data_IF_247129970512
#
_entry.id   IF_247129970512
#
_cell.length_a   1.000
_cell.length_b   1.000
_cell.length_c   1.000
_cell.angle_alpha   90.00
_cell.angle_beta   90.00
_cell.angle_gamma   90.00
#
_symmetry.space_group_name_H-M   'P 1'
#
loop_
_entity.id
_entity.type
_entity.pdbx_description
1 polymer ?
#
# COMPACT_ATOMS: atom_id res chain seq x y z
N UNK A 1 17.74 28.88 4.74
CA UNK A 1 18.56 28.52 4.29
C UNK A 1 18.43 27.12 3.55
N UNK A 2 18.55 26.89 1.95
CA UNK A 2 19.28 25.38 1.33
C UNK A 2 20.12 24.68 1.80
N UNK A 3 19.90 23.13 2.11
CA UNK A 3 20.51 22.53 2.30
C UNK A 3 21.10 21.43 1.30
N UNK A 4 22.06 21.61 0.72
CA UNK A 4 22.82 20.82 -0.55
C UNK A 4 23.34 19.24 -0.38
N UNK A 5 22.52 18.32 -0.45
CA UNK A 5 23.62 16.99 -0.08
C UNK A 5 24.04 16.56 -1.33
N UNK A 6 25.35 16.69 -1.38
CA UNK A 6 25.38 15.79 -2.86
C UNK A 6 26.86 14.82 -2.55
N UNK A 7 26.64 14.22 -1.26
CA UNK A 7 27.60 12.96 -0.58
C UNK A 7 26.89 11.80 -1.30
N UNK A 8 27.27 10.77 -2.53
CA UNK A 8 26.80 10.01 -2.76
C UNK A 8 26.69 8.85 -1.60
N UNK A 9 26.94 8.40 -0.92
CA UNK A 9 26.71 7.68 0.67
C UNK A 9 25.35 7.81 1.60
N UNK A 10 25.26 9.61 1.64
CA UNK A 10 24.52 9.75 2.59
C UNK A 10 23.17 10.09 1.65
N UNK A 11 23.43 10.45 0.35
CA UNK A 11 22.32 10.42 -0.70
C UNK A 11 21.37 9.02 -0.89
N UNK A 12 22.20 7.81 -0.86
CA UNK A 12 22.05 6.53 -0.82
C UNK A 12 20.72 5.96 -0.07
N UNK A 13 21.64 6.47 1.31
CA UNK A 13 21.44 6.31 2.32
C UNK A 13 19.51 6.80 2.81
N UNK A 14 19.68 8.17 2.16
CA UNK A 14 18.01 9.28 2.26
C UNK A 14 17.24 8.38 1.27
N UNK A 15 17.72 7.59 0.19
CA UNK A 15 16.97 7.45 -0.66
C UNK A 15 16.32 6.20 -0.52
N UNK A 16 17.04 5.12 0.27
CA UNK A 16 16.86 3.88 0.74
C UNK A 16 15.83 3.96 1.99
N UNK A 17 16.00 5.16 2.72
CA UNK A 17 15.33 5.39 4.15
C UNK A 17 13.25 5.90 3.90
N UNK A 18 13.94 6.53 3.02
CA UNK A 18 12.49 7.46 2.64
C UNK A 18 11.85 6.76 0.95
N UNK A 19 12.86 6.91 0.14
CA UNK A 19 11.54 6.69 -1.35
C UNK A 19 10.63 5.34 -1.82
N UNK A 20 11.10 4.06 -0.18
CA UNK A 20 10.32 3.01 -0.30
C UNK A 20 9.24 3.27 0.11
N UNK A 21 9.04 4.06 1.08
CA UNK A 21 8.23 4.33 2.05
C UNK A 21 7.32 5.46 2.03
N UNK A 22 7.64 6.66 1.40
CA UNK A 22 7.01 7.77 1.51
C UNK A 22 6.80 7.85 0.11
N UNK A 23 5.64 8.62 -0.20
CA UNK A 23 5.23 9.32 -1.44
C UNK A 23 5.98 10.32 -2.75
N UNK A 24 6.33 9.71 -3.20
CA UNK A 24 6.85 10.68 -4.31
C UNK A 24 6.63 11.35 -5.56
N UNK A 25 6.87 12.44 -6.17
CA UNK A 25 6.50 12.87 -7.21
C UNK A 25 7.59 13.45 -7.71
N UNK A 26 7.38 13.47 -9.39
CA UNK A 26 7.94 13.65 -10.29
C UNK A 26 7.66 14.98 -10.52
N UNK A 27 8.48 15.69 -10.93
CA UNK A 27 8.45 17.55 -11.46
C UNK A 27 8.53 17.03 -13.00
N UNK A 28 7.07 17.23 -13.77
CA UNK A 28 7.26 17.21 -15.23
C UNK A 28 6.91 18.43 -15.85
N UNK A 29 7.61 19.31 -16.53
CA UNK A 29 7.47 20.56 -17.01
C UNK A 29 6.63 21.64 -15.97
N UNK A 30 7.12 21.61 -14.64
CA UNK A 30 6.69 22.23 -13.84
C UNK A 30 5.64 20.98 -12.83
N UNK A 31 4.70 20.70 -13.84
CA UNK A 31 3.73 19.68 -12.77
C UNK A 31 4.33 18.57 -12.00
N UNK A 32 3.41 18.64 -10.76
CA UNK A 32 3.75 17.55 -10.40
C UNK A 32 3.49 16.15 -10.22
N UNK A 33 3.61 15.05 -10.69
CA UNK A 33 3.17 13.78 -11.11
C UNK A 33 3.31 12.83 -9.86
N UNK A 34 2.27 12.12 -9.24
CA UNK A 34 2.29 11.34 -8.22
C UNK A 34 3.31 10.17 -9.44
N UNK A 35 4.61 9.46 -8.50
CA UNK A 35 4.82 8.22 -9.37
C UNK A 35 5.34 7.03 -8.44
N UNK A 36 5.23 6.12 -8.62
CA UNK A 36 4.96 4.24 -7.92
C UNK A 36 7.17 4.29 -8.26
N UNK A 37 7.33 4.00 -6.80
CA UNK A 37 8.75 3.10 -6.93
C UNK A 37 9.02 1.72 -6.77
N UNK A 38 9.72 1.62 -7.99
CA UNK A 38 9.18 0.03 -8.04
C UNK A 38 10.33 -1.02 -7.06
N UNK A 39 11.64 -0.50 -7.25
CA UNK A 39 12.87 -0.89 -6.61
C UNK A 39 13.86 0.05 -6.76
N UNK A 40 14.61 -0.53 -5.52
CA UNK A 40 16.27 -0.05 -5.52
C UNK A 40 17.08 -0.86 -6.18
N UNK A 41 17.98 -0.51 -7.07
CA UNK A 41 18.71 -1.22 -7.61
C UNK A 41 20.44 -0.87 -7.21
N UNK A 42 20.89 -2.14 -7.61
CA UNK A 42 22.51 -1.15 -7.46
C UNK A 42 22.99 0.08 -8.14
N UNK A 43 22.91 0.16 -9.62
CA UNK A 43 22.37 0.99 -10.66
C UNK A 43 21.69 2.67 -10.46
N UNK A 44 20.58 2.06 -9.56
CA UNK A 44 19.87 3.25 -8.97
C UNK A 44 18.50 2.68 -8.74
N UNK A 45 17.60 3.95 -8.43
CA UNK A 45 16.06 4.05 -8.07
C UNK A 45 15.26 3.86 -9.19
N UNK A 46 14.67 2.32 -9.45
CA UNK A 46 13.79 2.33 -10.77
C UNK A 46 12.15 2.71 -9.96
N UNK A 47 11.72 3.20 -11.11
CA UNK A 47 10.38 4.11 -10.87
C UNK A 47 9.67 3.62 -12.08
N UNK A 48 8.06 3.54 -12.05
CA UNK A 48 7.50 3.94 -12.99
C UNK A 48 6.63 4.85 -12.93
N UNK A 49 6.42 5.24 -14.31
CA UNK A 49 6.02 6.93 -14.91
C UNK A 49 5.35 6.26 -16.29
N UNK A 50 4.09 6.35 -16.18
CA UNK A 50 3.44 5.88 -17.62
C UNK A 50 2.75 7.35 -18.57
N UNK A 51 3.28 8.70 -18.37
CA UNK A 51 3.46 9.86 -19.22
C UNK A 51 3.88 9.92 -20.04
N UNK A 52 3.57 11.06 -20.83
CA UNK A 52 4.86 11.54 -22.03
C UNK A 52 6.05 11.71 -21.78
N UNK A 53 6.59 11.37 -22.94
CA UNK A 53 8.36 11.12 -23.20
C UNK A 53 8.75 12.62 -22.71
N UNK A 54 9.52 12.18 -21.42
CA UNK A 54 10.78 13.57 -21.14
C UNK A 54 11.71 13.54 -21.70
N UNK A 55 12.25 14.77 -22.77
CA UNK A 55 13.24 14.62 -23.36
C UNK A 55 14.54 15.42 -22.38
N UNK A 56 14.39 15.85 -21.50
CA UNK A 56 15.63 15.95 -20.61
C UNK A 56 16.24 14.76 -20.02
N UNK A 57 17.24 14.55 -20.13
CA UNK A 57 17.90 13.32 -19.10
C UNK A 57 17.87 13.38 -17.99
N UNK A 58 17.35 14.41 -17.11
CA UNK A 58 17.09 14.68 -15.66
C UNK A 58 15.73 14.35 -15.15
N UNK A 59 15.82 14.12 -13.92
CA UNK A 59 14.31 14.18 -13.47
C UNK A 59 14.44 14.60 -12.06
N UNK A 60 13.45 15.62 -12.08
CA UNK A 60 13.55 15.75 -10.35
C UNK A 60 12.29 15.32 -10.10
N UNK A 61 12.66 14.38 -8.45
CA UNK A 61 12.22 13.55 -7.81
C UNK A 61 11.51 14.69 -6.70
N UNK A 62 10.44 14.29 -5.83
CA UNK A 62 9.97 15.28 -4.51
C UNK A 62 9.54 14.79 -3.68
N UNK A 63 9.93 14.46 -2.42
CA UNK A 63 8.90 14.10 -1.14
C UNK A 63 9.10 15.14 -0.03
N UNK A 64 8.12 14.65 0.96
CA UNK A 64 7.69 15.62 2.08
C UNK A 64 8.18 14.42 2.87
N UNK A 65 8.87 15.12 4.31
CA UNK A 65 9.42 14.26 5.42
C UNK A 65 9.37 15.65 6.34
N UNK A 66 8.28 14.91 7.65
CA UNK A 66 8.67 16.27 9.45
C UNK A 66 8.43 17.47 8.59
N UNK A 67 7.63 18.03 7.42
CA UNK A 67 7.93 19.46 7.35
C UNK A 67 8.57 19.83 6.51
N UNK A 68 9.78 19.20 6.01
CA UNK A 68 10.41 19.36 4.86
C UNK A 68 10.43 18.63 3.34
N UNK A 69 10.41 19.62 2.35
CA UNK A 69 10.46 19.27 1.25
C UNK A 69 11.88 18.49 0.32
N UNK A 70 12.09 17.49 0.54
CA UNK A 70 13.47 17.02 -0.45
C UNK A 70 12.98 16.97 -1.83
N UNK A 71 13.99 17.81 -2.31
CA UNK A 71 14.32 17.59 -3.66
C UNK A 71 15.21 17.30 -4.30
N UNK A 72 15.14 16.11 -5.30
CA UNK A 72 16.20 15.03 -5.33
C UNK A 72 16.28 15.21 -6.94
N UNK A 73 17.35 15.52 -7.17
CA UNK A 73 17.93 15.60 -8.90
C UNK A 73 18.28 14.05 -9.04
N UNK A 74 17.88 13.36 -9.87
CA UNK A 74 18.47 11.75 -10.94
C UNK A 74 18.87 12.36 -12.07
N UNK A 75 19.54 11.69 -12.62
CA UNK A 75 20.08 11.32 -14.01
C UNK A 75 19.63 10.13 -14.45
N UNK A 76 18.63 10.27 -15.60
CA UNK A 76 17.59 8.86 -16.39
C UNK A 76 19.04 8.34 -16.65
N UNK A 77 18.82 7.03 -16.82
CA UNK A 77 19.97 5.74 -16.88
C UNK A 77 19.59 5.05 -18.18
N UNK A 78 18.32 4.98 -18.41
CA UNK A 78 17.54 4.26 -19.22
C UNK A 78 16.13 3.54 -18.84
N UNK A 79 15.74 2.50 -19.51
CA UNK A 79 14.13 2.17 -19.22
C UNK A 79 13.28 1.16 -20.23
N UNK A 80 12.59 0.83 -20.14
CA UNK A 80 11.44 -0.21 -21.22
C UNK A 80 10.81 0.45 -21.67
N UNK A 81 10.35 0.08 -22.40
CA UNK A 81 8.63 0.29 -23.19
C UNK A 81 7.46 0.33 -22.52
N UNK A 82 7.05 -0.07 -21.17
CA UNK A 82 6.36 -0.27 -20.26
C UNK A 82 6.36 0.64 -18.82
N UNK A 83 6.89 2.17 -19.22
CA UNK A 83 7.27 2.90 -18.06
C UNK A 83 8.18 3.11 -17.18
N UNK A 84 8.86 1.55 -17.47
CA UNK A 84 9.67 1.94 -15.99
C UNK A 84 11.34 2.54 -16.58
N UNK A 85 11.60 3.95 -15.84
CA UNK A 85 12.95 4.13 -16.03
C UNK A 85 13.91 3.91 -14.35
N UNK A 86 15.06 3.97 -14.99
CA UNK A 86 16.38 3.97 -14.06
C UNK A 86 16.79 5.14 -13.64
N UNK A 87 17.06 5.72 -12.20
CA UNK A 87 17.48 6.73 -12.47
C UNK A 87 18.23 6.87 -10.91
N UNK A 88 19.78 7.61 -11.37
CA UNK A 88 20.83 8.01 -10.64
C UNK A 88 20.64 9.13 -9.37
N UNK A 89 20.79 9.14 -8.21
CA UNK A 89 20.55 10.25 -7.87
C UNK A 89 22.04 11.16 -7.91
N UNK A 90 21.68 12.34 -8.21
CA UNK A 90 22.97 13.30 -8.62
C UNK A 90 23.29 14.36 -7.09
N UNK A 91 21.85 14.88 -6.48
CA UNK A 91 21.55 15.18 -5.49
C UNK A 91 20.20 15.95 -4.71
N UNK A 92 20.49 15.87 -3.39
CA UNK A 92 19.38 16.13 -3.04
C UNK A 92 19.48 17.51 -1.83
N UNK A 93 18.16 18.81 -2.25
CA UNK A 93 18.09 19.60 -1.79
C UNK A 93 16.67 19.65 -0.66
N UNK A 94 17.15 19.84 0.40
CA UNK A 94 16.17 20.25 1.80
C UNK A 94 15.53 21.75 1.71
N UNK A 95 14.18 21.62 1.43
CA UNK A 95 13.29 22.82 1.67
C UNK A 95 12.61 22.97 3.08
N UNK A 96 12.05 23.96 3.71
CA UNK A 96 10.99 23.80 4.30
C UNK A 96 9.51 23.74 3.26
N UNK A 97 8.61 22.66 3.85
CA UNK A 97 7.44 22.65 2.87
C UNK A 97 6.38 23.42 2.94
N UNK A 98 6.53 24.23 1.83
CA UNK A 98 5.16 25.59 1.44
C UNK A 98 4.02 24.71 1.11
N UNK A 99 2.34 25.20 1.45
CA UNK A 99 1.48 24.38 1.43
C UNK A 99 0.85 25.19 -0.11
N UNK A 100 1.04 24.82 -1.08
CA UNK A 100 0.56 25.31 -2.24
C UNK A 100 -0.70 24.33 -2.68
N UNK A 101 -1.59 23.93 -2.21
CA UNK A 101 -2.78 23.50 -2.80
C UNK A 101 -3.99 24.42 -2.75
N UNK A 102 -4.56 24.52 -4.12
CA UNK A 102 -5.98 25.41 -3.83
C UNK A 102 -7.03 23.67 -3.15
N UNK A 103 -7.63 24.44 -2.17
CA UNK A 103 -7.70 24.09 -1.15
C UNK A 103 -9.75 24.68 -1.68
N UNK A 104 -10.81 23.54 -1.38
CA UNK A 104 -12.03 23.66 -1.76
C UNK A 104 -12.42 23.48 -0.08
N UNK A 105 -12.67 24.39 0.54
CA UNK A 105 -13.23 24.17 2.18
C UNK A 105 -15.26 24.03 1.19
N UNK A 106 -15.42 22.58 1.59
CA UNK A 106 -16.82 22.43 1.30
C UNK A 106 -17.80 23.39 2.26
N UNK A 107 -18.43 24.53 2.23
CA UNK A 107 -19.33 25.24 2.59
C UNK A 107 -20.54 24.25 2.34
N UNK A 108 -21.09 23.35 2.83
CA UNK A 108 -22.36 22.75 2.43
C UNK A 108 -23.81 23.80 2.04
N UNK A 109 -23.95 24.32 1.00
CA UNK A 109 -25.02 25.21 0.41
C UNK A 109 -26.07 24.37 0.04
N UNK A 110 -27.05 23.94 0.17
CA UNK A 110 -27.89 23.65 -0.48
C UNK A 110 -28.20 22.54 -1.60
N UNK A 111 -27.72 21.44 -1.46
CA UNK A 111 -28.11 20.44 -2.67
C UNK A 111 -27.81 19.13 -1.11
N UNK A 112 -28.75 18.42 -0.95
CA UNK A 112 -28.97 17.43 -0.24
C UNK A 112 -27.87 16.38 -0.33
N UNK A 113 -27.00 16.02 -0.77
CA UNK A 113 -25.88 15.38 -1.19
C UNK A 113 -24.40 15.45 -0.33
N UNK A 114 -24.27 15.11 0.83
CA UNK A 114 -22.97 15.83 1.50
C UNK A 114 -21.70 14.69 1.20
N UNK A 115 -20.92 15.16 0.94
CA UNK A 115 -19.70 14.71 0.31
C UNK A 115 -19.12 14.20 1.53
N UNK A 116 -18.73 12.69 2.18
CA UNK A 116 -18.54 12.17 2.98
C UNK A 116 -17.46 11.29 3.11
N UNK A 117 -16.63 10.98 3.85
CA UNK A 117 -15.62 9.70 4.14
C UNK A 117 -16.37 8.86 5.28
N UNK A 118 -16.03 7.27 4.84
CA UNK A 118 -16.65 6.11 5.17
C UNK A 118 -15.55 4.82 5.07
N UNK A 119 -16.06 3.68 5.36
CA UNK A 119 -15.31 2.56 5.17
C UNK A 119 -13.96 2.71 6.10
N UNK A 120 -13.49 3.18 6.82
CA UNK A 120 -12.34 3.76 6.95
C UNK A 120 -11.37 2.29 8.28
N UNK A 121 -10.34 2.24 7.22
CA UNK A 121 -9.46 0.95 7.47
C UNK A 121 -7.53 1.46 7.60
N UNK A 122 -7.27 1.14 8.54
CA UNK A 122 -5.55 1.21 8.44
C UNK A 122 -5.00 0.00 7.81
N UNK A 123 -4.12 0.38 7.30
CA UNK A 123 -3.16 -0.40 6.95
C UNK A 123 -2.65 -2.34 7.92
N UNK A 124 -2.35 -1.68 9.08
CA UNK A 124 -2.14 -2.29 10.10
C UNK A 124 -3.02 -3.39 10.39
N UNK A 125 -4.38 -3.09 10.51
CA UNK A 125 -5.58 -3.48 10.57
C UNK A 125 -6.47 -4.25 9.61
N UNK A 126 -5.99 -4.15 8.20
CA UNK A 126 -6.24 -5.22 7.30
C UNK A 126 -5.21 -6.41 7.49
N UNK A 127 -4.08 -6.46 7.95
CA UNK A 127 -2.85 -6.97 8.72
C UNK A 127 -3.39 -8.04 9.48
N UNK A 128 -3.66 -7.13 10.47
CA UNK A 128 -4.10 -7.76 12.31
C UNK A 128 -5.27 -8.36 11.93
N UNK A 129 -6.33 -7.75 11.05
CA UNK A 129 -7.53 -8.68 11.12
C UNK A 129 -7.50 -10.06 10.52
N UNK A 130 -6.33 -10.23 9.79
CA UNK A 130 -6.29 -11.55 9.09
C UNK A 130 -5.26 -12.27 10.10
N UNK A 131 -4.72 -12.22 11.06
CA UNK A 131 -4.26 -13.02 12.19
C UNK A 131 -5.30 -13.17 13.06
N UNK A 132 -5.96 -12.28 13.85
CA UNK A 132 -7.30 -12.16 14.84
C UNK A 132 -7.98 -13.32 14.39
N UNK A 133 -8.78 -13.27 13.27
CA UNK A 133 -9.98 -14.25 12.46
C UNK A 133 -8.88 -15.61 11.91
N UNK A 134 -7.92 -15.36 12.05
CA UNK A 134 -7.22 -17.01 11.72
C UNK A 134 -8.17 -18.58 11.68
N UNK A 135 -9.26 -18.76 12.04
CA UNK A 135 -10.15 -20.07 12.40
C UNK A 135 -11.00 -19.79 10.86
N UNK A 136 -11.30 -18.36 10.80
CA UNK A 136 -12.52 -18.23 9.33
C UNK A 136 -11.64 -18.23 8.35
N UNK A 137 -10.34 -17.63 8.06
CA UNK A 137 -9.38 -17.17 7.07
C UNK A 137 -9.17 -19.08 6.27
N UNK A 138 -8.76 -19.95 7.42
CA UNK A 138 -8.63 -21.10 7.39
C UNK A 138 -9.42 -22.01 6.87
N UNK A 139 -11.09 -21.64 7.09
CA UNK A 139 -12.10 -22.19 6.56
C UNK A 139 -12.24 -22.21 5.41
N UNK A 140 -12.17 -20.45 4.69
CA UNK A 140 -12.34 -19.96 3.47
C UNK A 140 -11.02 -20.59 2.58
N UNK A 141 -10.38 -20.81 3.14
CA UNK A 141 -8.71 -21.77 2.70
C UNK A 141 -9.36 -23.21 2.03
N UNK A 142 -9.28 -23.97 2.91
CA UNK A 142 -10.02 -25.41 2.62
C UNK A 142 -11.21 -25.20 1.61
N UNK A 143 -12.10 -24.51 1.97
CA UNK A 143 -13.41 -24.28 0.68
C UNK A 143 -13.08 -23.98 -0.29
N UNK A 144 -12.07 -23.01 -0.63
CA UNK A 144 -11.90 -23.05 -1.75
C UNK A 144 -10.30 -23.67 -2.72
N UNK A 145 -9.75 -24.04 -1.95
CA UNK A 145 -8.89 -25.03 -1.92
C UNK A 145 -8.99 -26.24 -2.35
N UNK A 146 -10.68 -27.35 -2.56
CA UNK A 146 -11.29 -28.07 -2.53
C UNK A 146 -12.11 -27.51 -4.10
N UNK A 147 -11.88 -26.34 -4.67
CA UNK A 147 -12.63 -26.70 -6.21
C UNK A 147 -11.17 -26.70 -6.79
N UNK A 148 -9.45 -26.32 -6.58
CA UNK A 148 -8.65 -26.46 -7.44
C UNK A 148 -8.07 -28.21 -7.35
N UNK A 149 -8.69 -29.08 -6.55
CA UNK A 149 -8.33 -30.34 -6.01
C UNK A 149 -8.72 -30.81 -7.74
N UNK A 150 -9.46 -30.24 -8.28
CA UNK A 150 -10.24 -31.19 -9.50
C UNK A 150 -9.29 -30.98 -11.15
N UNK A 151 -8.33 -30.03 -10.89
CA UNK A 151 -7.85 -29.87 -11.98
C UNK A 151 -6.31 -30.31 -12.28
N UNK A 152 -5.94 -31.75 -10.72
CA UNK A 152 -4.77 -32.54 -11.07
C UNK A 152 -3.40 -31.77 -10.88
N UNK A 153 -3.41 -30.77 -10.15
CA UNK A 153 -2.18 -29.66 -10.12
C UNK A 153 -0.90 -30.50 -9.44
N UNK A 154 -0.07 -30.52 -9.59
CA UNK A 154 1.05 -31.31 -8.67
C UNK A 154 1.17 -30.69 -7.39
N UNK A 155 1.05 -29.20 -7.06
CA UNK A 155 1.27 -28.41 -5.92
C UNK A 155 0.35 -27.53 -6.03
N UNK A 156 -0.47 -26.58 -5.14
CA UNK A 156 -1.63 -26.06 -4.90
C UNK A 156 -1.18 -25.14 -3.42
N UNK A 157 -0.72 -24.02 -3.30
CA UNK A 157 -0.41 -22.81 -2.17
C UNK A 157 -1.23 -22.06 -1.87
N UNK A 158 -1.93 -21.40 -1.01
CA UNK A 158 -2.83 -20.48 -0.53
C UNK A 158 -1.88 -19.91 0.24
N UNK A 159 -1.50 -19.11 0.68
CA UNK A 159 -1.11 -17.70 1.33
C UNK A 159 -1.49 -16.95 1.64
N UNK A 160 -2.02 -16.72 2.64
CA UNK A 160 -2.64 -15.10 3.30
C UNK A 160 -1.81 -14.94 4.31
N UNK A 161 -1.16 -13.66 4.25
CA UNK A 161 -0.07 -13.18 5.65
C UNK A 161 0.12 -11.83 5.25
N UNK A 162 0.60 -11.42 6.50
CA UNK A 162 0.98 -9.74 6.71
C UNK A 162 2.21 -9.45 6.44
N UNK A 163 3.16 -10.67 5.83
CA UNK A 163 4.55 -10.27 5.43
C UNK A 163 4.52 -10.98 4.16
N UNK A 164 5.16 -9.48 2.67
CA UNK A 164 4.99 -9.64 1.23
C UNK A 164 6.79 -10.40 1.40
N UNK A 165 6.75 -11.63 1.12
CA UNK A 165 7.61 -12.37 0.89
C UNK A 165 8.59 -12.05 -0.91
N UNK A 166 9.65 -12.74 -0.59
CA UNK A 166 9.69 -11.83 -2.36
C UNK A 166 9.21 -12.23 -3.47
N UNK A 167 8.39 -12.92 -3.62
CA UNK A 167 7.41 -13.16 -4.69
C UNK A 167 6.04 -12.44 -4.88
N UNK A 168 5.39 -12.34 -3.51
CA UNK A 168 4.48 -10.81 -3.43
C UNK A 168 5.01 -9.77 -3.69
N UNK A 169 6.26 -9.24 -3.33
CA UNK A 169 6.65 -8.15 -3.33
C UNK A 169 7.13 -8.04 -5.15
N UNK A 170 7.59 -9.12 -5.61
CA UNK A 170 7.66 -8.74 -7.41
C UNK A 170 6.58 -8.66 -7.62
N UNK A 171 4.81 -9.38 -7.31
CA UNK A 171 4.00 -8.77 -8.10
C UNK A 171 3.49 -7.82 -7.46
N UNK A 172 3.60 -7.28 -6.89
CA UNK A 172 3.28 -5.87 -6.28
C UNK A 172 3.44 -4.62 -6.57
N UNK A 173 5.13 -4.59 -7.20
CA UNK A 173 5.77 -3.91 -7.88
C UNK A 173 5.49 -3.73 -9.30
N UNK A 174 5.49 -5.02 -10.23
CA UNK A 174 5.22 -4.94 -11.41
C UNK A 174 3.82 -4.55 -11.05
N UNK A 175 2.74 -5.04 -10.31
CA UNK A 175 1.38 -4.49 -10.88
C UNK A 175 0.90 -6.22 -11.45
N UNK A 176 1.72 -7.30 -12.20
CA UNK A 176 1.32 -7.96 -12.59
C UNK A 176 1.41 -9.64 -11.48
N UNK A 177 0.36 -10.21 -12.49
CA UNK A 177 0.47 -12.04 -11.85
C UNK A 177 1.78 -12.59 -12.16
N UNK A 178 2.28 -13.81 -11.60
CA UNK A 178 3.14 -14.81 -13.02
C UNK A 178 2.12 -15.60 -13.51
N UNK A 179 2.91 -15.93 -14.69
CA UNK A 179 2.54 -17.43 -14.99
C UNK A 179 3.46 -17.60 -15.69
N UNK A 180 4.52 -18.55 -15.82
CA UNK A 180 4.95 -19.45 -16.77
C UNK A 180 4.34 -20.47 -17.00
N UNK A 181 4.25 -20.55 -18.44
CA UNK A 181 3.82 -21.84 -19.04
C UNK A 181 4.78 -22.95 -19.15
N UNK A 182 5.90 -22.70 -19.38
CA UNK A 182 6.98 -23.86 -19.41
C UNK A 182 8.81 -22.65 -19.36
N UNK A 183 9.19 -23.44 -18.23
CA UNK A 183 10.45 -22.70 -18.14
C UNK A 183 11.42 -23.17 -18.66
N UNK A 184 11.11 -24.52 -19.61
CA UNK A 184 12.12 -24.48 -20.40
C UNK A 184 12.06 -23.27 -21.70
N UNK A 185 10.37 -22.71 -21.96
CA UNK A 185 10.55 -21.85 -23.35
C UNK A 185 10.38 -20.42 -22.39
N UNK A 186 11.49 -19.72 -22.27
CA UNK A 186 11.34 -18.22 -21.52
C UNK A 186 10.14 -17.31 -22.31
N UNK A 187 10.04 -17.31 -23.80
CA UNK A 187 9.69 -17.17 -24.74
C UNK A 187 8.21 -17.49 -24.68
N UNK A 188 7.61 -17.81 -23.67
CA UNK A 188 6.54 -18.13 -23.67
C UNK A 188 5.48 -17.17 -22.91
N UNK A 189 5.65 -16.21 -22.08
CA UNK A 189 5.95 -15.88 -20.86
C UNK A 189 5.48 -14.57 -21.75
N UNK A 190 3.84 -14.07 -21.69
CA UNK A 190 3.38 -12.73 -22.18
C UNK A 190 3.52 -10.88 -21.81
N UNK A 191 3.44 -10.31 -22.30
CA UNK A 191 3.94 -9.18 -21.28
C UNK A 191 2.41 -8.96 -20.43
N UNK A 192 1.55 -9.42 -20.09
CA UNK A 192 0.39 -9.21 -19.30
C UNK A 192 1.37 -10.26 -18.11
N UNK A 193 2.14 -10.95 -17.95
CA UNK A 193 2.47 -11.29 -16.67
C UNK A 193 4.21 -10.76 -16.39
N UNK A 194 4.44 -11.05 -15.19
CA UNK A 194 5.63 -11.08 -14.63
C UNK A 194 7.09 -11.41 -15.79
N UNK A 195 7.78 -10.31 -15.96
CA UNK A 195 8.89 -10.99 -17.02
C UNK A 195 9.72 -12.02 -16.54
N UNK A 196 10.02 -12.88 -17.37
CA UNK A 196 10.50 -14.50 -16.91
C UNK A 196 11.59 -13.63 -16.66
N UNK A 197 12.61 -12.54 -16.57
CA UNK A 197 14.24 -12.61 -16.35
C UNK A 197 14.29 -12.02 -14.67
N UNK A 198 13.03 -11.68 -14.15
CA UNK A 198 12.79 -11.15 -12.87
C UNK A 198 11.97 -12.20 -11.97
N UNK A 199 11.30 -13.08 -12.96
CA UNK A 199 10.94 -14.36 -12.01
C UNK A 199 11.90 -15.01 -11.62
N UNK A 200 12.54 -15.50 -12.61
CA UNK A 200 14.46 -16.59 -12.42
C UNK A 200 15.07 -15.97 -11.50
N UNK A 201 15.09 -14.39 -11.31
CA UNK A 201 15.57 -14.26 -9.86
C UNK A 201 14.81 -14.82 -8.56
N UNK A 202 14.04 -15.32 -8.66
CA UNK A 202 13.07 -16.21 -7.69
C UNK A 202 13.45 -17.19 -7.44
N UNK A 203 13.91 -17.69 -8.40
CA UNK A 203 14.52 -19.06 -8.58
C UNK A 203 15.51 -19.45 -7.81
N UNK A 204 16.25 -18.37 -7.96
CA UNK A 204 17.50 -18.33 -7.76
C UNK A 204 17.67 -18.84 -5.97
N UNK A 205 16.59 -17.97 -5.63
CA UNK A 205 16.31 -17.77 -4.23
C UNK A 205 15.53 -19.55 -3.24
N UNK A 206 14.99 -20.13 -4.12
CA UNK A 206 14.24 -21.44 -3.50
C UNK A 206 14.96 -22.40 -4.29
N UNK A 207 15.03 -23.12 -3.02
CA UNK A 207 16.13 -24.41 -3.07
C UNK A 207 15.51 -25.46 -3.51
N UNK A 208 14.19 -25.80 -4.00
CA UNK A 208 13.55 -26.74 -4.49
C UNK A 208 12.44 -26.31 -5.64
N UNK A 209 13.01 -25.87 -6.91
CA UNK A 209 12.42 -25.83 -7.99
C UNK A 209 12.74 -26.57 -8.97
N UNK A 210 13.66 -27.68 -9.35
CA UNK A 210 13.85 -28.10 -10.47
C UNK A 210 13.22 -29.04 -10.66
N UNK A 211 12.04 -29.37 -10.50
CA UNK A 211 10.83 -30.24 -10.51
C UNK A 211 10.19 -29.63 -11.37
N UNK A 212 9.67 -28.32 -10.87
CA UNK A 212 8.78 -27.46 -11.38
C UNK A 212 8.98 -26.95 -12.65
N UNK A 213 8.46 -27.22 -13.60
CA UNK A 213 8.35 -26.84 -14.93
C UNK A 213 7.47 -25.59 -15.29
N UNK A 214 5.95 -25.46 -14.77
CA UNK A 214 5.27 -24.57 -14.70
C UNK A 214 4.65 -23.54 -13.17
N UNK A 215 4.34 -22.37 -13.17
CA UNK A 215 4.22 -21.84 -12.36
C UNK A 215 3.28 -21.00 -12.46
N UNK A 216 1.97 -20.89 -11.70
CA UNK A 216 0.85 -19.68 -11.36
C UNK A 216 0.73 -18.92 -10.53
N UNK A 217 0.59 -18.18 -10.49
CA UNK A 217 1.16 -17.17 -9.25
C UNK A 217 -0.27 -15.77 -9.40
N UNK A 218 -1.37 -15.86 -8.59
CA UNK A 218 -2.51 -15.00 -8.76
C UNK A 218 -2.14 -14.16 -7.48
N UNK A 219 -1.93 -12.60 -7.14
CA UNK A 219 -2.20 -11.69 -6.01
C UNK A 219 -3.65 -12.02 -5.52
N UNK A 220 -3.68 -12.04 -3.84
CA UNK A 220 -4.54 -12.06 -3.53
C UNK A 220 -4.83 -10.47 -2.56
N UNK A 221 -5.86 -9.06 -3.22
CA UNK A 221 -5.82 -8.10 -2.88
C UNK A 221 -6.95 -7.86 -2.08
N UNK A 222 -6.73 -6.57 -1.06
CA UNK A 222 -7.50 -6.52 0.06
C UNK A 222 -8.12 -5.11 -1.11
N UNK A 223 -9.98 -5.20 -1.78
CA UNK A 223 -9.99 -3.94 -2.39
C UNK A 223 -9.36 -3.27 -3.57
N UNK A 224 -8.41 -4.71 -4.41
CA UNK A 224 -7.69 -4.30 -5.29
C UNK A 224 -6.50 -3.74 -5.17
N UNK A 225 -6.32 -3.56 -3.70
CA UNK A 225 -5.05 -2.25 -3.35
C UNK A 225 -4.25 -2.71 -2.59
N UNK A 226 -4.32 -3.87 -1.16
CA UNK A 226 -3.46 -3.85 -0.45
C UNK A 226 -3.25 -5.53 -0.38
N UNK A 227 -2.04 -6.25 -1.37
CA UNK A 227 -1.54 -7.33 -1.25
C UNK A 227 -1.83 -8.34 -0.10
N UNK A 228 -2.63 -8.92 0.42
CA UNK A 228 -3.14 -9.78 1.56
C UNK A 228 -2.61 -11.38 1.45
N UNK A 229 -1.90 -11.77 0.10
CA UNK A 229 -1.73 -12.94 -0.24
C UNK A 229 -1.83 -13.42 -1.58
N UNK A 230 -1.48 -14.43 -1.93
CA UNK A 230 -1.44 -15.27 -3.17
C UNK A 230 -1.87 -16.37 -3.31
N UNK A 231 -2.42 -16.99 -4.29
CA UNK A 231 -2.58 -18.61 -4.97
C UNK A 231 -1.90 -19.06 -6.22
N UNK A 232 -0.95 -19.60 -5.55
CA UNK A 232 0.04 -20.52 -6.46
C UNK A 232 -0.06 -22.01 -6.38
N UNK A 233 -0.04 -22.26 -7.99
CA UNK A 233 0.12 -23.53 -8.26
C UNK A 233 1.38 -23.77 -9.03
N UNK A 234 2.01 -24.80 -8.81
CA UNK A 234 3.13 -25.54 -9.25
C UNK A 234 3.18 -26.68 -10.11
N UNK A 235 3.52 -26.97 -10.63
CA UNK A 235 3.14 -28.52 -11.88
C UNK A 235 4.48 -28.63 -12.65
N UNK A 236 4.59 -30.06 -12.93
CA UNK A 236 5.55 -30.64 -13.32
C UNK A 236 5.67 -30.78 -14.93
N UNK A 237 4.38 -30.53 -15.25
CA UNK A 237 4.22 -30.10 -16.75
C UNK A 237 3.90 -28.71 -17.20
N UNK A 238 3.98 -28.72 -18.40
CA UNK A 238 3.73 -26.96 -18.90
C UNK A 238 1.93 -26.79 -18.88
N UNK A 239 1.86 -25.69 -18.26
CA UNK A 239 0.54 -25.14 -18.48
C UNK A 239 -0.02 -24.35 -19.89
N UNK A 240 -1.28 -24.61 -19.95
CA UNK A 240 -2.01 -24.00 -20.96
C UNK A 240 -2.80 -22.34 -20.28
N UNK A 241 -2.74 -21.53 -21.31
CA UNK A 241 -3.43 -20.04 -20.29
C UNK A 241 -4.80 -20.21 -19.60
N UNK A 242 -5.74 -21.47 -20.41
CA UNK A 242 -6.92 -21.99 -19.27
C UNK A 242 -6.98 -21.98 -17.90
N UNK A 243 -5.78 -22.74 -17.89
CA UNK A 243 -5.54 -23.12 -16.49
C UNK A 243 -5.08 -21.62 -15.63
N UNK A 244 -4.59 -20.70 -15.98
CA UNK A 244 -4.42 -19.36 -15.25
C UNK A 244 -5.87 -19.01 -15.01
N UNK A 245 -6.63 -18.96 -16.21
CA UNK A 245 -7.95 -18.33 -16.15
C UNK A 245 -8.71 -19.01 -14.97
N UNK A 246 -9.00 -20.71 -14.73
CA UNK A 246 -8.77 -21.32 -14.03
C UNK A 246 -9.10 -20.86 -12.45
N UNK A 247 -7.52 -20.32 -12.27
CA UNK A 247 -6.69 -20.19 -10.78
C UNK A 247 -7.11 -18.92 -10.74
N UNK A 248 -7.26 -18.11 -11.72
CA UNK A 248 -7.63 -17.07 -11.69
C UNK A 248 -9.18 -16.48 -11.24
N UNK A 249 -10.12 -17.26 -11.90
CA UNK A 249 -11.51 -17.02 -10.64
C UNK A 249 -11.39 -17.89 -9.63
N UNK A 250 -10.68 -18.92 -8.90
CA UNK A 250 -10.75 -19.51 -7.43
C UNK A 250 -10.40 -18.18 -6.99
N UNK A 251 -9.10 -17.54 -7.56
CA UNK A 251 -8.33 -16.61 -6.90
C UNK A 251 -9.60 -15.21 -6.62
N UNK A 252 -10.39 -15.09 -7.13
CA UNK A 252 -11.44 -14.42 -7.20
C UNK A 252 -12.77 -14.65 -6.28
N UNK A 253 -12.67 -15.91 -6.19
CA UNK A 253 -13.81 -16.77 -5.34
C UNK A 253 -13.63 -16.21 -3.88
N UNK A 254 -12.14 -16.92 -3.62
CA UNK A 254 -11.26 -16.52 -2.29
C UNK A 254 -11.30 -14.99 -1.92
N UNK A 255 -10.99 -14.02 -2.69
CA UNK A 255 -11.19 -12.52 -2.61
C UNK A 255 -12.35 -12.25 -1.95
N UNK A 256 -13.58 -12.41 -3.06
CA UNK A 256 -14.89 -12.21 -2.80
C UNK A 256 -15.82 -12.76 -1.20
N UNK A 257 -15.11 -13.88 -0.87
CA UNK A 257 -15.48 -14.50 0.62
C UNK A 257 -14.61 -14.09 1.88
N UNK A 258 -13.34 -13.61 1.33
CA UNK A 258 -12.56 -12.61 2.40
C UNK A 258 -13.62 -11.72 2.55
N UNK A 259 -14.07 -10.89 1.70
CA UNK A 259 -14.25 -9.73 1.83
C UNK A 259 -15.58 -9.36 2.53
N UNK A 260 -16.57 -10.41 2.21
CA UNK A 260 -17.65 -10.79 2.22
C UNK A 260 -17.95 -11.36 4.11
N UNK A 261 -17.12 -12.20 4.18
CA UNK A 261 -16.71 -12.40 5.68
C UNK A 261 -16.88 -11.74 6.78
N UNK A 262 -16.86 -10.58 6.82
CA UNK A 262 -16.76 -9.37 7.53
C UNK A 262 -15.43 -9.33 8.86
N UNK A 263 -14.51 -10.34 8.04
CA UNK A 263 -12.88 -10.02 8.70
C UNK A 263 -12.29 -9.14 8.94
N UNK A 264 -12.57 -7.99 7.91
CA UNK A 264 -12.02 -7.13 7.69
C UNK A 264 -12.79 -5.63 8.55
N UNK A 265 -12.32 -5.30 9.86
CA UNK A 265 -12.94 -4.45 10.76
C UNK A 265 -13.13 -3.10 9.96
N UNK A 266 -13.43 -3.05 9.29
CA UNK A 266 -14.05 -1.57 8.87
C UNK A 266 -14.58 -0.64 9.57
N UNK A 267 -14.27 0.80 10.21
CA UNK A 267 -14.74 1.58 10.48
C UNK A 267 -16.14 2.31 9.72
N UNK A 268 -17.38 2.04 10.02
CA UNK A 268 -18.92 2.36 9.81
C UNK A 268 -18.71 3.48 9.94
N UNK A 269 -18.30 4.36 10.35
CA UNK A 269 -18.67 5.75 10.82
C UNK A 269 -18.34 6.79 9.50
N UNK A 270 -19.88 7.45 9.33
CA UNK A 270 -19.79 8.92 8.61
C UNK A 270 -19.13 10.08 9.08
N UNK A 271 -18.02 10.46 8.08
CA UNK A 271 -17.16 11.27 8.48
C UNK A 271 -17.44 12.45 7.69
N UNK A 272 -17.96 13.75 8.43
CA UNK A 272 -17.94 15.03 7.65
C UNK A 272 -16.87 15.31 6.85
N UNK A 273 -17.02 15.69 5.51
CA UNK A 273 -15.85 16.28 5.19
C UNK A 273 -15.26 17.90 5.36
N UNK A 274 -14.17 18.38 5.75
CA UNK A 274 -13.98 19.51 6.29
C UNK A 274 -12.95 20.43 5.00
N UNK A 275 -12.11 19.80 4.27
CA UNK A 275 -10.99 20.26 3.50
C UNK A 275 -10.57 18.88 2.00
N UNK A 276 -10.88 19.55 0.71
CA UNK A 276 -10.66 18.63 -0.25
C UNK A 276 -9.48 19.31 -1.35
N UNK A 277 -8.50 18.58 -1.70
CA UNK A 277 -7.64 19.43 -2.29
C UNK A 277 -6.89 17.34 -3.17
N UNK A 278 -6.55 17.81 -4.57
CA UNK A 278 -6.08 16.78 -5.21
C UNK A 278 -4.98 16.06 -4.54
N UNK A 279 -4.19 16.30 -3.43
CA UNK A 279 -2.80 16.29 -2.81
C UNK A 279 -3.35 15.62 -1.21
N UNK A 280 -4.64 15.81 -0.88
CA UNK A 280 -5.10 15.65 0.33
C UNK A 280 -6.62 15.67 0.82
N UNK A 281 -7.10 15.35 1.77
CA UNK A 281 -8.31 15.78 2.14
C UNK A 281 -8.07 15.98 4.01
N UNK A 282 -9.17 16.61 4.63
CA UNK A 282 -9.56 16.74 5.89
C UNK A 282 -11.37 16.18 6.17
N UNK A 283 -11.37 15.32 7.37
CA UNK A 283 -12.56 15.05 7.81
C UNK A 283 -12.75 14.84 9.52
N UNK A 284 -13.59 15.17 9.81
CA UNK A 284 -14.32 14.78 11.28
C UNK A 284 -14.05 13.79 11.61
N UNK A 285 -13.63 13.37 12.91
CA UNK A 285 -14.07 11.77 13.54
C UNK A 285 -14.28 11.59 14.69
N UNK A 286 -15.46 10.61 15.00
CA UNK A 286 -15.77 10.66 16.63
C UNK A 286 -14.49 10.17 17.41
N UNK A 287 -14.03 10.80 18.22
CA UNK A 287 -13.52 9.95 19.76
C UNK A 287 -13.21 8.94 19.38
N UNK A 288 -13.84 7.79 19.46
CA UNK A 288 -13.40 6.30 19.44
C UNK A 288 -12.51 5.88 19.65
N UNK A 289 -12.89 4.45 21.02
CA UNK A 289 -12.10 3.52 21.14
C UNK A 289 -10.95 2.78 19.99
N UNK A 290 -11.73 2.33 19.16
CA UNK A 290 -11.56 1.86 17.81
C UNK A 290 -10.03 2.50 17.28
N UNK A 291 -11.08 4.22 16.83
CA UNK A 291 -10.30 5.42 16.38
C UNK A 291 -8.98 5.22 16.75
N UNK A 292 -9.08 5.69 17.99
CA UNK A 292 -7.92 5.94 18.92
C UNK A 292 -6.50 5.05 18.69
N UNK A 293 -6.70 3.95 18.95
CA UNK A 293 -6.08 2.49 18.72
C UNK A 293 -5.31 2.43 17.13
N UNK A 294 -6.39 2.48 16.06
CA UNK A 294 -5.79 2.06 14.65
C UNK A 294 -5.19 3.34 14.03
N UNK A 295 -5.86 4.51 14.09
CA UNK A 295 -5.17 5.76 13.66
C UNK A 295 -4.54 6.35 14.12
N UNK A 296 -3.03 6.42 13.54
CA UNK A 296 -2.01 6.95 14.10
C UNK A 296 -1.54 7.54 13.00
N UNK A 297 -0.37 9.28 13.56
CA UNK A 297 0.81 9.72 12.67
C UNK A 297 1.64 9.12 12.21
N UNK A 298 1.43 9.49 10.48
CA UNK A 298 2.45 8.60 10.07
C UNK A 298 1.62 7.24 9.14
N UNK A 299 0.65 6.94 9.75
CA UNK A 299 -0.07 5.56 9.31
C UNK A 299 -0.43 5.69 8.07
N UNK A 300 -1.26 4.76 7.10
CA UNK A 300 -1.60 4.96 6.01
C UNK A 300 -2.75 3.81 6.34
N UNK A 301 -3.96 5.26 5.99
CA UNK A 301 -5.34 4.33 5.60
C UNK A 301 -5.93 4.16 4.49
N UNK A 302 -7.04 3.58 4.76
CA UNK A 302 -7.50 2.97 3.45
C UNK A 302 -8.92 3.66 3.37
N UNK A 303 -9.83 4.37 2.21
CA UNK A 303 -11.37 4.72 2.80
C UNK A 303 -12.10 5.32 1.66
N UNK A 304 -13.55 5.00 1.96
CA UNK A 304 -14.24 5.33 0.87
C UNK A 304 -14.71 6.87 0.87
N UNK A 305 -14.41 7.91 -0.14
CA UNK A 305 -14.81 9.05 -0.39
C UNK A 305 -16.40 8.60 -1.16
N UNK A 306 -17.07 9.20 -0.71
CA UNK A 306 -18.29 8.80 -1.11
C UNK A 306 -18.81 10.15 -1.73
N UNK A 307 -19.08 10.39 -3.07
CA UNK A 307 -19.01 12.15 -3.75
C UNK A 307 -20.80 11.85 -4.33
N UNK A 308 -21.11 10.80 -4.72
CA UNK A 308 -22.69 11.13 -4.84
C UNK A 308 -23.24 9.57 -4.50
N UNK A 309 -24.57 9.35 -4.49
CA UNK A 309 -25.09 7.83 -4.53
C UNK A 309 -24.15 6.79 -5.23
N UNK A 310 -24.14 7.35 -6.23
CA UNK A 310 -23.69 6.58 -7.35
C UNK A 310 -21.86 6.39 -7.22
N UNK A 311 -21.49 7.61 -6.97
CA UNK A 311 -19.97 7.67 -7.46
C UNK A 311 -19.85 7.62 -5.75
N UNK A 312 -18.54 6.54 -5.83
CA UNK A 312 -17.72 6.14 -4.79
C UNK A 312 -15.84 5.76 -4.94
N UNK A 313 -15.35 6.31 -4.55
CA UNK A 313 -13.74 6.42 -4.86
C UNK A 313 -12.81 5.45 -3.37
N UNK A 314 -12.38 4.73 -3.86
CA UNK A 314 -11.44 4.36 -3.16
C UNK A 314 -10.18 5.00 -2.60
N UNK A 315 -9.85 5.39 -1.35
CA UNK A 315 -8.80 6.43 -1.46
C UNK A 315 -7.75 5.89 -0.63
N UNK A 316 -6.48 5.64 -0.72
CA UNK A 316 -5.31 5.86 -0.09
C UNK A 316 -4.41 7.00 0.41
N UNK A 317 -4.63 7.38 1.97
CA UNK A 317 -4.11 8.02 2.74
C UNK A 317 -3.02 8.08 3.84
N UNK A 318 -2.06 8.67 4.18
CA UNK A 318 -1.38 8.77 5.20
C UNK A 318 -1.38 10.18 6.04
N UNK A 319 -1.80 9.99 7.37
CA UNK A 319 -2.21 10.55 8.25
C UNK A 319 -1.26 11.57 8.40
N UNK A 320 -1.46 12.53 8.45
CA UNK A 320 -0.42 13.74 8.63
C UNK A 320 -0.66 15.03 9.73
N UNK A 321 -2.09 14.90 10.27
CA UNK A 321 -1.65 15.63 11.15
C UNK A 321 -3.50 15.07 12.00
N UNK A 322 -3.43 15.11 13.16
CA UNK A 322 -5.10 14.83 14.52
C UNK A 322 -4.87 15.66 15.30
N UNK A 323 -5.91 16.45 15.09
CA UNK A 323 -6.37 17.78 15.75
C UNK A 323 -7.63 17.33 16.64
N UNK A 324 -7.45 17.14 18.10
CA UNK A 324 -8.51 17.28 19.01
C UNK A 324 -9.03 18.40 19.30
N UNK A 325 -10.45 18.15 18.94
CA UNK A 325 -11.41 19.38 18.99
C UNK A 325 -12.51 18.67 20.25
N UNK A 326 -13.40 19.82 20.73
CA UNK A 326 -14.15 19.74 21.62
C UNK A 326 -15.08 18.03 21.76
N UNK A 327 -15.46 17.53 20.86
CA UNK A 327 -16.35 16.87 20.04
C UNK A 327 -16.03 15.83 19.01
N UNK A 328 -14.79 16.30 18.15
CA UNK A 328 -14.44 15.31 17.55
C UNK A 328 -13.20 15.37 17.39
N UNK A 329 -12.05 14.79 16.59
CA UNK A 329 -10.94 14.83 15.85
C UNK A 329 -11.10 15.34 14.37
N UNK A 330 -9.92 16.61 14.29
CA UNK A 330 -9.94 16.48 12.56
C UNK A 330 -8.76 16.23 12.52
N UNK A 331 -8.68 15.18 11.21
CA UNK A 331 -7.73 14.42 10.59
C UNK A 331 -7.67 15.01 9.23
N UNK A 332 -5.98 14.93 9.23
CA UNK A 332 -5.78 15.65 8.46
C UNK A 332 -4.49 14.74 7.37
N UNK A 333 -5.37 14.47 5.80
CA UNK A 333 -4.53 13.15 5.13
C UNK A 333 -3.51 13.66 4.04
N UNK A 334 -2.91 12.94 3.61
CA UNK A 334 -2.05 13.67 2.16
C UNK A 334 -2.28 11.84 1.70
N UNK A 335 -3.33 11.71 -0.10
CA UNK A 335 -3.32 10.75 -0.44
C UNK A 335 -1.94 10.49 -1.21
N UNK A 336 -2.01 9.10 -1.84
CA UNK A 336 -0.35 8.59 -2.72
C UNK A 336 -1.22 7.42 -3.46
N UNK A 337 -0.12 7.20 -4.37
CA UNK A 337 -0.35 6.17 -4.86
C UNK A 337 -1.90 6.27 -5.66
N UNK A 338 -2.22 7.30 -6.17
CA UNK A 338 -3.50 7.14 -6.76
C UNK A 338 -3.26 7.03 -8.03
N UNK A 339 -4.54 6.47 -8.40
CA UNK A 339 -4.36 5.99 -10.21
C UNK A 339 -5.11 6.93 -10.39
N UNK A 340 -5.04 6.47 -12.60
CA UNK A 340 -5.54 7.91 -13.34
C UNK A 340 -7.37 8.12 -13.10
N UNK A 341 -7.98 7.02 -13.09
CA UNK A 341 -9.14 7.12 -12.56
C UNK A 341 -9.49 7.68 -11.78
N UNK A 342 -8.92 7.35 -10.11
CA UNK A 342 -9.20 8.23 -8.80
C UNK A 342 -8.63 9.99 -9.24
N UNK A 343 -7.71 10.36 -10.13
CA UNK A 343 -6.97 11.83 -10.32
C UNK A 343 -8.25 12.24 -11.25
N UNK A 344 -8.53 11.27 -12.02
CA UNK A 344 -9.37 12.08 -13.30
C UNK A 344 -10.97 12.62 -12.12
N UNK A 345 -11.43 11.09 -11.35
CA UNK A 345 -12.80 11.68 -10.53
C UNK A 345 -12.39 12.74 -9.61
N UNK A 346 -11.29 13.03 -8.90
CA UNK A 346 -11.04 14.33 -8.11
C UNK A 346 -10.89 15.35 -8.68
N UNK A 347 -10.47 15.60 -9.81
CA UNK A 347 -9.97 16.59 -10.92
C UNK A 347 -11.67 17.35 -11.17
N UNK A 348 -12.68 16.35 -11.24
CA UNK A 348 -14.05 17.14 -11.89
C UNK A 348 -14.33 17.44 -11.25
N UNK A 349 -13.95 16.94 -9.72
CA UNK A 349 -14.49 17.51 -8.47
C UNK A 349 -14.28 19.02 -8.72
N UNK A 350 -12.71 19.34 -8.63
CA UNK A 350 -11.85 20.24 -7.57
C UNK A 350 -11.90 21.35 -9.18
N UNK A 351 -12.66 20.75 -10.13
CA UNK A 351 -13.12 22.16 -10.85
C UNK A 351 -11.70 22.08 -11.93
N UNK A 352 -11.52 22.88 -13.03
CA UNK A 352 -10.12 23.21 -13.87
C UNK A 352 -9.49 24.17 -12.43
N UNK A 353 -8.04 24.16 -12.70
CA UNK A 353 -7.40 24.63 -11.79
C UNK A 353 -6.63 26.22 -12.75
N UNK A 354 -7.14 27.07 -12.30
CA UNK A 354 -6.20 28.48 -13.21
C UNK A 354 -5.04 28.76 -12.39
N UNK A 355 -3.66 27.60 -13.16
CA UNK A 355 -2.32 28.10 -12.56
C UNK A 355 -1.80 29.25 -13.06
N UNK A 356 -2.23 30.27 -11.36
CA UNK A 356 -1.05 31.99 -11.84
C UNK A 356 -0.07 31.54 -12.00
N UNK A 357 0.26 31.29 -13.68
CA UNK A 357 1.39 32.03 -13.65
C UNK A 357 1.51 33.91 -13.19
N UNK A 358 2.79 33.83 -11.88
CA UNK A 358 3.10 34.90 -11.98
C UNK A 358 5.31 34.67 -12.01
N UNK A 359 5.12 34.36 -12.92
CA UNK A 359 6.54 34.74 -12.96
C UNK A 359 7.53 36.11 -12.60
N UNK A 360 7.95 36.14 -11.80
CA UNK A 360 8.85 37.19 -11.57
C UNK A 360 10.06 37.28 -12.53
N UNK A 361 10.15 38.14 -13.44
CA UNK A 361 11.10 38.41 -13.90
C UNK A 361 11.82 39.70 -13.65
N UNK A 362 13.41 39.57 -13.24
CA UNK A 362 13.94 40.65 -12.98
C UNK A 362 14.58 41.18 -14.45
N UNK A 363 14.36 42.53 -14.50
CA UNK A 363 14.40 43.50 -15.32
C UNK A 363 15.08 44.70 -14.83
N UNK A 364 16.39 44.75 -14.85
CA UNK A 364 17.30 46.03 -14.53
C UNK A 364 17.72 46.78 -15.75
N UNK A 365 17.75 48.05 -15.05
CA UNK A 365 18.12 49.34 -16.25
C UNK A 365 17.39 50.52 -16.90
N UNK A 366 17.15 51.57 -16.03
CA UNK A 366 17.78 53.07 -16.55
C UNK A 366 17.15 53.41 -17.62
N UNK A 367 16.73 54.52 -17.77
CA UNK A 367 16.98 56.08 -17.41
C UNK A 367 15.52 56.48 -17.88
N UNK A 368 14.89 57.40 -17.15
CA UNK A 368 15.49 58.96 -17.20
C UNK A 368 14.32 60.43 -16.54
N UNK A 369 15.27 61.04 -16.08
CA UNK A 369 14.56 62.22 -15.37
C UNK A 369 13.76 63.35 -15.45
N UNK A 370 12.11 63.95 -14.99
CA UNK A 370 11.94 64.72 -14.51
C UNK A 370 10.61 65.08 -13.81
N UNK A 371 10.83 65.50 -12.72
CA UNK A 371 9.74 66.91 -12.43
C UNK A 371 8.37 66.67 -12.53
N UNK A 372 7.00 67.16 -11.64
CA UNK A 372 7.20 68.00 -10.95
C UNK A 372 6.25 68.10 -9.64
N UNK A 373 6.10 68.67 -8.59
CA UNK A 373 5.84 69.08 -7.29
C UNK A 373 4.09 68.84 -7.31
N UNK A 374 3.06 68.75 -5.98
CA UNK A 374 2.57 69.12 -4.98
C UNK A 374 1.78 68.30 -4.16
N UNK A 375 2.53 68.52 -2.98
CA UNK A 375 1.52 69.11 -1.90
C UNK A 375 0.11 69.34 -1.74
N UNK A 376 0.23 68.68 -0.61
CA UNK A 376 -0.79 68.70 1.02
C UNK A 376 -2.30 68.38 0.89
N UNK A 377 -2.58 67.45 1.38
CA UNK A 377 -3.37 68.37 2.72
C UNK A 377 -3.87 67.19 3.70
N UNK A 378 -3.32 67.52 4.70
CA UNK A 378 -3.16 66.73 6.94
C UNK A 378 -4.70 67.23 6.87
N UNK A 379 -5.23 66.43 7.20
CA UNK A 379 -6.81 66.67 8.17
C UNK A 379 -6.61 66.15 9.34
N UNK A 380 -6.77 66.58 10.73
CA UNK A 380 -6.41 65.92 11.74
C UNK A 380 -7.84 66.11 12.95
N UNK A 381 -8.06 64.97 13.30
CA UNK A 381 -8.89 64.51 14.61
C UNK A 381 -10.00 65.32 14.95
N UNK A 382 -10.83 65.21 16.28
CA UNK A 382 -10.33 64.14 17.71
C UNK A 382 -11.86 63.73 18.25
N UNK A 383 -10.75 63.32 19.15
CA UNK A 383 -11.10 63.43 21.06
C UNK A 383 -12.29 61.76 21.18
N UNK A 384 -11.76 61.03 21.96
CA UNK A 384 -11.93 61.04 23.76
C UNK A 384 -13.48 60.17 23.91
N UNK A 385 -13.18 59.22 25.18
CA UNK A 385 -12.16 59.03 26.19
C UNK A 385 -12.99 58.09 27.45
N UNK A 386 -12.20 57.69 28.52
CA UNK A 386 -12.99 56.31 29.69
C UNK A 386 -12.28 55.06 29.31
N UNK A 387 -11.37 54.64 29.78
CA UNK A 387 -11.04 54.50 31.73
C UNK A 387 -12.15 54.29 32.56
N UNK A 388 -12.31 52.95 33.04
CA UNK A 388 -12.88 52.61 33.94
C UNK A 388 -11.85 51.34 34.48
N UNK A 389 -11.43 51.81 35.67
CA UNK A 389 -10.97 50.42 36.74
C UNK A 389 -11.71 49.94 37.63
N UNK A 390 -11.70 49.37 37.97
CA UNK A 390 -11.96 48.84 39.00
C UNK A 390 -11.16 47.39 39.85
N UNK A 391 -11.03 47.26 41.28
CA UNK A 391 -9.57 46.63 41.84
C UNK A 391 -10.75 45.56 42.87
N UNK A 392 -9.55 44.73 43.29
CA UNK A 392 -9.91 43.91 44.36
C UNK A 392 -9.62 42.35 44.37
N UNK A 393 -8.43 41.85 44.55
CA UNK A 393 -8.00 41.33 46.12
C UNK A 393 -8.92 40.14 46.44
N UNK A 394 -8.47 39.10 47.08
CA UNK A 394 -7.57 38.95 48.55
C UNK A 394 -6.55 37.01 47.90
N UNK A 395 -5.79 37.52 48.60
CA UNK A 395 -4.54 36.51 49.10
C UNK A 395 -5.22 35.10 50.00
N UNK A 396 -4.44 33.89 49.16
CA UNK A 396 -4.45 33.50 50.68
C UNK A 396 -2.75 32.26 50.33
N UNK A 397 -1.72 32.85 50.36
CA UNK A 397 -0.36 31.83 50.79
C UNK A 397 -0.83 30.57 51.64
N UNK A 398 0.47 29.31 51.10
CA UNK A 398 0.93 28.70 52.16
C UNK A 398 2.15 27.73 51.35
N UNK A 399 3.33 28.46 51.62
CA UNK A 399 4.61 27.92 51.95
C UNK A 399 4.81 26.63 52.60
N UNK A 400 4.81 25.69 52.40
CA UNK A 400 6.46 25.00 53.62
C UNK A 400 7.23 24.01 52.48
N UNK A 401 8.55 24.56 52.18
CA UNK A 401 9.68 24.45 52.03
C UNK A 401 10.30 22.69 52.13
N UNK A 402 11.26 21.72 52.16
CA UNK A 402 12.11 20.83 51.46
C UNK A 402 12.67 19.82 52.62
N UNK A 403 12.83 18.58 51.80
CA UNK A 403 13.49 17.51 52.21
C UNK A 403 15.06 17.21 51.32
N UNK A 404 16.25 17.79 51.81
CA UNK A 404 17.32 16.79 51.25
C UNK A 404 17.89 15.30 51.56
N UNK A 405 18.20 14.77 50.63
CA UNK A 405 19.57 14.57 49.86
C UNK A 405 20.48 14.07 50.65
N UNK A 406 20.66 12.51 50.86
CA UNK A 406 21.90 11.68 50.69
C UNK A 406 22.10 10.48 50.00
N UNK A 407 23.19 10.30 49.20
CA UNK A 407 23.92 9.69 49.21
C UNK A 407 23.73 8.24 48.51
N UNK A 408 24.76 6.91 47.61
CA UNK A 408 25.80 7.23 47.03
C UNK A 408 26.48 6.52 46.04
N UNK A 409 27.63 6.66 45.63
CA UNK A 409 28.10 6.22 44.83
C UNK A 409 28.92 5.15 45.27
N UNK A 410 29.06 3.94 43.98
CA UNK A 410 29.44 2.62 43.82
C UNK A 410 29.94 2.37 42.54
N UNK A 411 31.12 2.73 42.17
CA UNK A 411 31.50 2.01 41.08
C UNK A 411 32.15 0.55 41.17
N UNK A 412 31.90 -0.17 40.73
CA UNK A 412 32.91 -1.59 40.04
C UNK A 412 32.08 -1.74 38.31
N UNK A 413 32.87 -1.95 37.75
CA UNK A 413 33.76 -2.87 37.30
C UNK A 413 33.54 -4.09 36.41
N UNK A 414 33.60 -4.24 35.08
CA UNK A 414 33.67 -5.30 34.64
C UNK A 414 32.96 -6.73 34.50
N UNK A 415 32.41 -7.44 33.35
CA UNK A 415 32.51 -8.79 32.82
C UNK A 415 31.94 -8.52 31.71
N UNK A 416 33.02 -8.86 30.76
CA UNK A 416 32.47 -9.68 29.16
C UNK A 416 31.78 -11.13 29.15
N UNK A 417 30.71 -11.10 28.59
CA UNK A 417 30.85 -12.69 28.40
C UNK A 417 30.07 -13.18 27.00
N UNK A 418 30.91 -13.21 26.11
CA UNK A 418 30.45 -14.04 24.83
C UNK A 418 29.26 -15.26 25.41
N UNK A 419 28.13 -15.31 24.54
CA UNK A 419 27.53 -15.81 24.14
C UNK A 419 27.70 -16.92 23.01
N UNK A 420 27.92 -17.77 23.13
CA UNK A 420 28.69 -19.07 22.56
C UNK A 420 27.22 -19.68 21.85
N UNK A 421 27.66 -19.95 20.27
CA UNK A 421 26.57 -21.13 19.77
C UNK A 421 27.20 -22.48 19.67
N UNK A 422 26.09 -22.98 19.95
CA UNK A 422 26.09 -24.22 19.91
C UNK A 422 26.20 -25.16 18.51
N UNK A 423 27.38 -25.38 17.62
CA UNK A 423 27.40 -26.45 16.44
C UNK A 423 26.85 -27.61 16.98
N UNK A 424 26.08 -28.61 16.57
CA UNK A 424 25.63 -30.03 16.06
C UNK A 424 26.26 -30.86 15.50
N UNK A 425 27.53 -31.20 15.75
CA UNK A 425 28.26 -31.86 15.15
C UNK A 425 27.78 -33.29 14.96
N UNK A 426 27.82 -34.10 13.78
CA UNK A 426 28.11 -34.89 12.97
C UNK A 426 28.21 -36.12 14.00
N UNK A 427 27.01 -37.09 13.66
CA UNK A 427 27.59 -38.75 13.86
C UNK A 427 27.13 -39.51 12.95
N UNK A 428 28.51 -39.80 11.71
CA UNK A 428 28.57 -40.94 10.75
C UNK A 428 28.32 -42.12 11.89
N UNK A 429 27.46 -43.27 11.08
CA UNK A 429 27.57 -44.63 11.25
C UNK A 429 27.68 -45.25 10.00
N UNK A 430 29.00 -45.89 9.49
CA UNK A 430 28.98 -46.37 8.34
C UNK A 430 28.72 -48.21 8.91
N UNK A 431 27.29 -48.90 7.99
CA UNK A 431 27.56 -50.20 7.64
C UNK A 431 27.15 -50.96 6.45
N UNK A 432 28.08 -51.62 5.78
CA UNK A 432 28.12 -51.69 4.18
C UNK A 432 27.84 -53.43 4.03
N UNK A 433 27.37 -53.37 2.71
CA UNK A 433 27.32 -54.17 1.87
C UNK A 433 26.34 -55.65 2.40
N UNK A 434 25.34 -56.13 1.77
CA UNK A 434 25.29 -57.95 0.73
C UNK A 434 23.97 -57.54 0.03
N UNK A 435 23.94 -57.74 -1.57
CA UNK A 435 24.29 -58.61 -2.38
C UNK A 435 22.97 -59.94 -2.46
N UNK A 436 22.91 -59.86 -3.42
CA UNK A 436 22.08 -61.35 -4.15
C UNK A 436 20.39 -61.28 -4.34
N UNK A 437 19.96 -60.69 -5.53
CA UNK A 437 19.07 -62.06 -6.46
C UNK A 437 18.50 -62.84 -6.01
N UNK A 438 16.73 -63.30 -6.32
CA UNK A 438 16.48 -64.63 -7.30
C UNK A 438 15.31 -64.38 -7.60
N UNK A 439 14.70 -64.58 -8.81
CA UNK A 439 13.81 -64.79 -9.40
C UNK A 439 12.63 -65.42 -8.74
N UNK A 440 11.41 -65.97 -9.91
CA UNK A 440 10.15 -67.02 -9.81
C UNK A 440 8.94 -66.78 -8.85
N UNK A 441 7.74 -66.33 -9.14
CA UNK A 441 7.13 -67.77 -9.95
C UNK A 441 6.00 -68.38 -9.31
N UNK A 442 4.75 -68.83 -9.81
CA UNK A 442 3.86 -69.59 -9.43
C UNK A 442 2.55 -68.84 -8.38
N UNK A 443 1.11 -68.44 -9.11
CA UNK A 443 0.15 -69.02 -9.76
C UNK A 443 -0.60 -69.50 -8.56
N UNK A 444 -2.00 -69.21 -8.23
CA UNK A 444 -3.10 -70.34 -8.28
C UNK A 444 -4.41 -69.96 -7.87
N UNK A 445 -5.24 -69.45 -8.31
CA UNK A 445 -6.83 -70.08 -8.65
C UNK A 445 -7.27 -69.72 -6.62
N UNK A 446 -8.29 -69.10 -7.25
CA UNK A 446 -9.92 -69.65 -6.40
C UNK A 446 -11.14 -69.02 -6.86
N UNK A 447 -11.74 -69.82 -7.17
CA UNK A 447 -13.00 -70.42 -8.16
C UNK A 447 -14.52 -69.55 -7.06
N UNK A 448 -15.57 -69.10 -7.98
CA UNK A 448 -16.98 -69.14 -7.25
C UNK A 448 -17.11 -68.67 -6.84
N UNK A 449 -18.35 -67.97 -6.54
CA UNK A 449 -19.55 -68.27 -7.03
C UNK A 449 -20.90 -67.83 -7.24
N UNK A 450 -21.68 -67.59 -8.03
CA UNK A 450 -23.73 -67.39 -8.28
C UNK A 450 -23.84 -67.44 -7.32
N UNK A 451 -24.84 -66.49 -6.89
CA UNK A 451 -25.73 -67.13 -6.32
C UNK A 451 -26.79 -65.53 -6.76
N UNK A 452 -28.29 -65.60 -6.97
CA UNK A 452 -29.75 -65.32 -7.41
C UNK A 452 -29.71 -64.33 -6.02
N UNK A 453 -30.95 -63.74 -6.09
CA UNK A 453 -32.27 -63.77 -5.71
C UNK A 453 -33.13 -62.39 -6.20
N UNK A 454 -34.62 -62.69 -6.80
CA UNK A 454 -35.53 -61.99 -6.82
C UNK A 454 -36.25 -61.16 -5.99
N UNK A 455 -37.04 -60.20 -6.82
CA UNK A 455 -38.44 -59.70 -5.90
C UNK A 455 -38.56 -57.94 -5.53
N UNK A 456 -38.88 -57.44 -7.04
CA UNK A 456 -40.24 -57.16 -6.72
C UNK A 456 -41.13 -55.85 -5.77
N UNK A 457 -41.80 -55.44 -7.08
CA UNK A 457 -42.84 -54.28 -6.44
C UNK A 457 -42.89 -53.24 -5.53
N UNK A 458 -43.44 -52.41 -5.83
CA UNK A 458 -44.23 -51.62 -6.58
C UNK A 458 -44.99 -50.36 -5.74
N UNK A 459 -45.86 -49.62 -6.98
CA UNK A 459 -46.55 -48.71 -6.94
C UNK A 459 -45.98 -47.56 -6.48
N UNK A 460 -46.58 -45.95 -6.75
CA UNK A 460 -47.61 -45.86 -7.87
C UNK A 460 -47.56 -44.54 -7.58
N UNK A 461 -47.57 -43.75 -9.23
CA UNK A 461 -48.78 -42.99 -9.85
C UNK A 461 -49.03 -41.42 -8.92
N UNK A 462 -48.55 -40.44 -9.58
CA UNK A 462 -49.46 -39.83 -10.76
C UNK A 462 -49.93 -38.36 -10.41
N UNK A 463 -49.88 -37.11 -11.18
CA UNK A 463 -50.76 -36.14 -11.34
C UNK A 463 -50.11 -34.97 -10.58
N UNK A 464 -50.42 -33.83 -11.20
CA UNK A 464 -50.69 -33.17 -12.66
C UNK A 464 -50.13 -31.35 -12.27
N UNK A 465 -49.85 -31.55 -13.82
CA UNK A 465 -49.95 -29.81 -14.27
C UNK A 465 -51.14 -28.64 -13.15
N UNK A 466 -50.87 -27.68 -12.93
CA UNK A 466 -50.96 -26.28 -14.08
C UNK A 466 -50.53 -25.21 -13.75
N UNK A 467 -50.10 -24.12 -14.27
CA UNK A 467 -50.73 -22.76 -14.08
C UNK A 467 -51.02 -21.95 -12.72
N UNK A 468 -49.85 -20.92 -12.68
CA UNK A 468 -50.84 -19.61 -12.56
C UNK A 468 -49.91 -18.27 -12.79
N UNK A 469 -50.15 -17.62 -13.71
CA UNK A 469 -49.74 -16.37 -14.09
C UNK A 469 -49.87 -15.11 -12.64
N UNK A 470 -48.77 -14.39 -12.42
CA UNK A 470 -49.00 -12.91 -11.96
C UNK A 470 -47.67 -12.33 -12.19
#
# INVERSE_FOLDING_TARGET
MDKEIKDPETIKNIINSLFGRLPVVMLVNGKPIPIKVVKLSPQGLVIKYLGEKIDSDQRILTLTNNGNLLICLFKYLGGDHTGLQILHPLSISVRPATRSSQRISINTSKDDFKIHVTNIISQNDIYGSLHDDSAKVNEIKQNNLAKLKKYKFNQINLYITERLDNRMRLMHNYDKPIFIPDKREPESVTDEFLPYKEYFQLLKLSKNLDKVVAEICVPLKYKNIVNIGYLQIMNEEALEPKAFNAVNLVAASIKRELMSSGIFREEKDICELVDLSKNGISFYHLPTRSFNRTISLGGTIYFELVLSEEKRILCRAIVRNIKPLEKHFRVGCQFFSQSEEELAVLEEILGPTEETNKQDDPKTKETDKKKETKKDKIEKTPKENKIIESEKSVDSEKEVKPVEEAGSVEEEKTEDSEEIEPEEETREVSEEANSDENETQEEADVEGSDNNLEEENQNESSQNDDETKT
#
